data_IF_950951593024
#
_entry.id   IF_950951593024
#
_cell.length_a   1.000
_cell.length_b   1.000
_cell.length_c   1.000
_cell.angle_alpha   90.00
_cell.angle_beta   90.00
_cell.angle_gamma   90.00
#
_symmetry.space_group_name_H-M   'P 1'
#
loop_
_entity.id
_entity.type
_entity.pdbx_description
1 polymer ?
#
# COMPACT_ATOMS: atom_id res chain seq x y z
N UNK A 1 4.94 -13.36 6.45
CA UNK A 1 5.40 -12.88 5.41
C UNK A 1 6.10 -10.89 5.35
N UNK A 2 5.05 -10.49 5.97
CA UNK A 2 5.19 -9.42 6.85
C UNK A 2 6.78 -8.65 7.47
N UNK A 3 6.92 -9.43 8.93
CA UNK A 3 7.85 -9.63 9.71
C UNK A 3 8.93 -9.84 8.72
N UNK A 4 9.11 -11.11 8.02
CA UNK A 4 10.22 -11.34 7.28
C UNK A 4 10.76 -10.70 6.35
N UNK A 5 9.74 -9.55 5.43
CA UNK A 5 10.15 -8.83 4.45
C UNK A 5 10.55 -7.58 5.25
N UNK A 6 9.88 -7.12 6.17
CA UNK A 6 10.31 -5.96 7.37
C UNK A 6 11.57 -5.84 7.18
N UNK A 7 12.01 -7.28 7.92
CA UNK A 7 13.45 -7.11 8.61
C UNK A 7 14.39 -7.07 7.51
N UNK A 8 14.57 -7.55 6.44
CA UNK A 8 15.27 -7.67 5.20
C UNK A 8 14.99 -7.01 4.69
N UNK A 9 14.13 -6.28 4.56
CA UNK A 9 14.50 -4.68 3.70
C UNK A 9 14.94 -3.62 4.31
N UNK A 10 14.34 -3.78 5.67
CA UNK A 10 14.88 -2.22 6.58
C UNK A 10 16.59 -3.12 7.35
N UNK A 11 16.60 -4.21 7.59
CA UNK A 11 17.80 -4.15 8.39
C UNK A 11 19.00 -4.81 7.40
N UNK A 12 19.09 -5.21 6.47
CA UNK A 12 19.48 -5.90 5.41
C UNK A 12 19.36 -5.75 3.77
N UNK A 13 18.74 -4.30 3.65
CA UNK A 13 18.65 -3.80 2.19
C UNK A 13 17.85 -4.78 1.33
N UNK A 14 17.86 -5.67 2.03
CA UNK A 14 16.89 -6.38 0.32
C UNK A 14 15.85 -6.28 -0.25
N UNK A 15 15.51 -6.02 -1.37
CA UNK A 15 14.40 -5.82 -2.41
C UNK A 15 13.26 -6.48 -2.46
N UNK A 16 12.77 -6.67 -1.25
CA UNK A 16 11.58 -7.45 -0.64
C UNK A 16 10.50 -6.45 -0.28
N UNK A 17 9.28 -6.79 -0.48
CA UNK A 17 7.70 -6.16 0.31
C UNK A 17 7.57 -6.70 1.32
N UNK A 18 7.08 -5.43 2.41
CA UNK A 18 6.75 -5.56 3.67
C UNK A 18 5.34 -4.81 3.59
N UNK A 19 4.47 -6.07 3.48
CA UNK A 19 3.04 -5.37 3.05
C UNK A 19 2.34 -6.06 4.80
N UNK A 20 1.96 -5.08 5.07
CA UNK A 20 1.15 -4.81 6.77
C UNK A 20 -0.46 -4.37 6.31
N UNK A 21 -1.18 -4.12 7.21
CA UNK A 21 -2.67 -3.81 6.71
C UNK A 21 -2.65 -2.78 6.31
N UNK A 22 -1.43 -1.59 6.65
CA UNK A 22 -2.01 0.09 6.47
C UNK A 22 -1.49 -0.26 4.42
N UNK A 23 -0.50 -0.78 4.09
CA UNK A 23 0.13 -1.15 3.05
C UNK A 23 -0.75 -1.97 2.10
N UNK A 24 -1.30 -2.85 2.90
CA UNK A 24 -2.33 -3.42 2.18
C UNK A 24 -3.25 -3.04 1.24
N UNK A 25 -4.20 -2.27 2.15
CA UNK A 25 -4.66 -0.86 2.01
C UNK A 25 -4.91 0.14 0.83
N UNK A 26 -3.73 0.83 0.64
CA UNK A 26 -3.18 1.90 0.04
C UNK A 26 -3.14 0.75 -1.44
N UNK A 27 -2.35 -0.33 -1.59
CA UNK A 27 -2.39 -0.79 -2.17
C UNK A 27 -3.87 -1.56 -3.17
N UNK A 28 -4.48 -1.91 -2.27
CA UNK A 28 -5.88 -1.84 -2.58
C UNK A 28 -6.30 -1.39 -3.06
N UNK A 29 -6.62 0.17 -3.04
CA UNK A 29 -7.35 1.50 -3.25
C UNK A 29 -6.58 2.04 -4.44
N UNK A 30 -5.23 2.43 -4.83
CA UNK A 30 -4.60 2.75 -5.85
C UNK A 30 -4.97 2.10 -6.84
N UNK A 31 -5.05 0.39 -6.76
CA UNK A 31 -5.12 -0.28 -8.06
C UNK A 31 -6.46 -1.21 -8.82
N UNK A 32 -7.40 -0.80 -7.11
CA UNK A 32 -8.61 -0.46 -7.31
C UNK A 32 -9.22 -2.78 -7.03
N UNK A 33 -8.51 -2.68 -6.24
CA UNK A 33 -8.69 -4.59 -6.15
C UNK A 33 -9.78 -4.92 -5.33
N UNK A 34 -10.34 -5.22 -6.14
CA UNK A 34 -12.26 -5.94 -5.53
C UNK A 34 -11.79 -7.12 -4.48
N UNK A 35 -12.87 -7.33 -3.93
CA UNK A 35 -12.96 -8.42 -2.58
C UNK A 35 -12.92 -8.30 -1.15
N UNK A 36 -12.99 -9.13 -0.33
CA UNK A 36 -13.26 -9.20 1.16
C UNK A 36 -11.90 -8.95 1.56
N UNK A 37 -11.45 -8.56 2.36
CA UNK A 37 -10.38 -8.20 3.23
C UNK A 37 -9.54 -9.47 3.45
N UNK A 38 -10.43 -10.57 3.91
CA UNK A 38 -9.75 -11.71 4.16
C UNK A 38 -9.49 -12.83 3.20
N UNK A 39 -10.18 -12.40 2.37
CA UNK A 39 -9.98 -13.32 0.98
C UNK A 39 -8.63 -13.59 0.72
N UNK A 40 -8.27 -14.72 0.50
CA UNK A 40 -6.58 -15.31 0.30
C UNK A 40 -6.70 -14.74 -1.20
N UNK A 41 -7.66 -14.68 -2.17
CA UNK A 41 -7.35 -13.94 -3.40
C UNK A 41 -7.01 -12.54 -3.38
N UNK A 42 -7.55 -11.83 -2.91
CA UNK A 42 -7.35 -10.43 -2.54
C UNK A 42 -5.91 -10.05 -1.92
N UNK A 43 -5.60 -10.97 -0.96
CA UNK A 43 -3.83 -10.98 -0.71
C UNK A 43 -2.95 -11.40 -1.19
N UNK A 44 -3.61 -12.50 -2.21
CA UNK A 44 -2.52 -12.89 -3.51
C UNK A 44 -2.50 -11.42 -4.74
N UNK A 45 -3.16 -10.97 -4.79
CA UNK A 45 -3.46 -9.59 -5.58
C UNK A 45 -2.37 -8.99 -4.75
N UNK A 46 -2.85 -8.05 -4.35
CA UNK A 46 -2.12 -6.92 -3.39
C UNK A 46 -0.32 -7.49 -3.38
N UNK A 47 -0.38 -9.04 -2.49
CA UNK A 47 1.27 -8.87 -2.45
C UNK A 47 1.85 -9.38 -3.95
N UNK A 48 1.21 -9.87 -4.76
CA UNK A 48 2.00 -9.67 -6.59
C UNK A 48 2.59 -7.88 -6.78
N UNK A 49 1.25 -7.50 -6.33
CA UNK A 49 1.42 -5.65 -6.99
C UNK A 49 2.50 -5.12 -5.88
N UNK A 50 2.32 -5.73 -4.61
CA UNK A 50 3.65 -5.12 -3.54
C UNK A 50 4.98 -5.42 -4.49
N UNK A 51 5.48 -6.68 -4.62
CA UNK A 51 6.53 -7.62 -5.15
C UNK A 51 6.63 -6.59 -6.71
N UNK A 52 5.88 -6.69 -7.32
CA UNK A 52 6.15 -5.77 -8.36
C UNK A 52 6.75 -4.58 -8.59
N UNK A 53 6.62 -3.52 -7.40
CA UNK A 53 6.36 -2.12 -7.54
C UNK A 53 7.71 -1.56 -6.23
N UNK A 54 7.69 -2.83 -5.38
CA UNK A 54 9.12 -2.35 -4.50
C UNK A 54 10.37 -1.79 -5.73
N UNK A 55 10.77 -0.69 -5.79
CA UNK A 55 12.04 0.20 -6.10
C UNK A 55 13.44 -0.83 -6.16
N UNK A 56 14.66 -1.00 -6.60
CA UNK A 56 15.75 -1.81 -6.66
C UNK A 56 16.38 -0.87 -5.50
N UNK A 57 17.33 -1.25 -4.53
CA UNK A 57 17.90 -0.25 -3.72
C UNK A 57 16.95 0.31 -2.67
N UNK A 58 16.18 0.55 -2.86
CA UNK A 58 15.05 1.54 -2.40
C UNK A 58 13.81 0.47 -1.05
N UNK A 59 13.94 -0.54 -1.21
CA UNK A 59 12.66 -1.16 -0.89
C UNK A 59 12.43 -1.05 0.86
N UNK A 60 13.26 -0.38 2.00
CA UNK A 60 13.43 -0.14 3.24
C UNK A 60 12.43 1.52 2.87
N UNK A 61 12.98 2.42 2.06
CA UNK A 61 12.24 3.82 2.09
C UNK A 61 10.73 3.51 1.69
N UNK A 62 10.91 2.73 0.66
CA UNK A 62 9.28 2.33 -0.01
C UNK A 62 8.46 1.85 0.87
N UNK A 63 8.38 0.73 1.77
CA UNK A 63 7.88 0.12 2.48
C UNK A 63 7.28 0.82 3.52
N UNK A 64 8.67 1.27 4.20
CA UNK A 64 7.96 2.47 5.40
C UNK A 64 6.91 3.54 4.39
N UNK A 65 7.42 4.18 3.42
CA UNK A 65 6.54 5.23 3.10
C UNK A 65 5.07 4.97 2.83
N UNK A 66 5.05 3.40 2.39
CA UNK A 66 3.69 2.82 1.98
C UNK A 66 2.59 2.84 3.02
N UNK A 67 3.72 2.32 4.32
CA UNK A 67 3.09 2.26 5.61
C UNK A 67 2.18 3.47 6.06
N UNK A 68 3.77 4.44 6.20
CA UNK A 68 2.92 6.26 6.57
C UNK A 68 2.05 6.70 5.65
N UNK A 69 2.08 6.50 4.17
CA UNK A 69 0.99 6.74 3.74
C UNK A 69 -0.91 6.10 4.27
N UNK A 70 -0.50 4.68 4.25
CA UNK A 70 -2.07 4.18 5.20
C UNK A 70 -1.97 4.95 6.26
N UNK A 71 -1.30 5.16 7.04
CA UNK A 71 -1.00 5.27 8.20
C UNK A 71 -1.33 7.20 8.30
N UNK A 72 -1.16 7.70 7.55
CA UNK A 72 -1.40 9.21 7.41
C UNK A 72 -2.51 9.84 6.87
N UNK A 73 -2.75 9.53 5.28
CA UNK A 73 -3.42 9.41 4.75
C UNK A 73 -4.83 8.70 4.25
N UNK A 74 -4.29 7.47 3.75
CA UNK A 74 -5.36 6.11 3.44
C UNK A 74 -6.09 5.92 4.61
N UNK A 75 -6.89 6.21 5.56
CA UNK A 75 -6.92 5.93 6.90
C UNK A 75 -8.03 5.06 6.56
N UNK A 76 -8.24 3.62 7.24
CA UNK A 76 -9.72 2.93 6.95
C UNK A 76 -10.66 2.97 6.78
N UNK A 77 -11.44 4.26 7.48
CA UNK A 77 -12.89 5.17 7.12
C UNK A 77 -12.78 5.73 6.49
N UNK A 78 -12.72 7.89 6.86
CA UNK A 78 -12.29 8.39 6.42
C UNK A 78 -11.43 8.82 5.38
N UNK A 79 -10.60 8.44 4.41
CA UNK A 79 -9.23 8.49 4.14
C UNK A 79 -9.18 10.09 3.82
N UNK A 80 -8.07 11.11 4.10
CA UNK A 80 -7.80 12.17 3.35
C UNK A 80 -7.58 12.05 2.08
N UNK A 81 -7.99 11.89 1.04
CA UNK A 81 -8.16 11.89 -0.66
C UNK A 81 -7.69 13.01 -0.95
N UNK A 82 -8.42 14.09 -0.56
CA UNK A 82 -8.20 15.83 -1.04
C UNK A 82 -6.57 15.85 -0.68
N UNK A 83 -5.94 16.06 -0.07
CA UNK A 83 -4.75 15.87 0.25
C UNK A 83 -3.76 14.91 0.33
N UNK A 84 -4.30 13.29 -0.11
CA UNK A 84 -3.20 12.64 -0.58
C UNK A 84 -2.21 12.62 -1.50
N UNK A 85 -0.76 12.47 -1.47
CA UNK A 85 0.28 12.95 -2.31
C UNK A 85 -0.03 11.92 -3.57
N UNK A 86 -0.54 10.96 -3.81
CA UNK A 86 -0.56 9.80 -4.35
C UNK A 86 -2.28 9.62 -5.23
N UNK A 87 -3.14 11.01 -4.82
CA UNK A 87 -4.47 10.71 -5.24
C UNK A 87 -4.59 10.93 -6.81
N UNK A 88 -3.47 11.30 -8.15
CA UNK A 88 -3.62 11.30 -9.15
C UNK A 88 -3.30 9.80 -9.87
N UNK A 89 -2.99 9.10 -9.04
CA UNK A 89 -2.67 7.73 -9.46
C UNK A 89 -3.39 6.68 -8.71
N UNK A 90 -4.81 7.08 -8.22
CA UNK A 90 -5.59 6.27 -7.27
C UNK A 90 -6.71 6.10 -7.62
N UNK A 91 -6.73 4.70 -8.09
CA UNK A 91 -8.18 4.95 -8.72
C UNK A 91 -9.55 4.90 -7.98
N UNK A 92 -9.50 4.59 -6.53
CA UNK A 92 -10.56 5.04 -5.60
C UNK A 92 -9.93 6.92 -5.29
N UNK A 93 -9.24 7.04 -5.01
CA UNK A 93 -8.81 8.23 -4.47
C UNK A 93 -9.39 9.69 -5.34
N UNK A 94 -9.73 9.24 -6.67
CA UNK A 94 -9.60 10.15 -7.76
C UNK A 94 -11.10 10.23 -8.07
N UNK A 95 -12.01 9.49 -7.61
CA UNK A 95 -13.38 9.46 -7.19
C UNK A 95 -14.00 9.98 -5.61
N UNK A 96 -13.19 9.84 -5.10
CA UNK A 96 -13.87 10.27 -4.05
C UNK A 96 -13.86 11.76 -3.65
N UNK A 97 -12.52 12.04 -4.70
CA UNK A 97 -13.12 13.43 -4.47
C UNK A 97 -13.80 14.95 -4.95
N UNK A 98 -15.14 13.89 -5.89
CA UNK A 98 -15.85 14.83 -6.19
C UNK A 98 -17.09 14.98 -4.88
N UNK A 99 -17.27 14.52 -4.14
CA UNK A 99 -18.11 14.89 -3.38
C UNK A 99 -17.88 15.46 -1.97
N UNK A 100 -18.27 17.00 -1.82
CA UNK A 100 -18.01 17.88 -1.12
C UNK A 100 -19.39 17.54 -0.27
#
# INVERSE_FOLDING_TARGET
RYTAGAVASLAFGADVPAVDTNAARVLARVFAVRGRRKSARRERRVWALAAALVPRGRAADWNQALMDLGATYCVARRPRCGVCPVRRHCAVGERLGSSR
#
